data_IF_566127777211
#
_entry.id   IF_566127777211
#
_cell.length_a   1.000
_cell.length_b   1.000
_cell.length_c   1.000
_cell.angle_alpha   90.00
_cell.angle_beta   90.00
_cell.angle_gamma   90.00
#
_symmetry.space_group_name_H-M   'P 1'
#
loop_
_entity.id
_entity.type
_entity.pdbx_description
1 polymer ?
#
# COMPACT_ATOMS: atom_id res chain seq x y z
N UNK A 1 5.26 3.24 30.30
CA UNK A 1 4.34 3.17 29.01
C UNK A 1 4.04 2.01 28.30
N UNK A 2 2.87 1.63 28.05
CA UNK A 2 2.95 0.25 27.09
C UNK A 2 3.46 0.01 25.46
N UNK A 3 4.06 -0.64 25.69
CA UNK A 3 5.03 -0.74 24.20
C UNK A 3 4.22 -0.48 23.11
N UNK A 4 2.88 -0.93 23.23
CA UNK A 4 1.78 -1.06 22.15
C UNK A 4 2.38 0.80 21.73
N UNK A 5 1.74 1.64 22.75
CA UNK A 5 1.62 2.96 22.25
C UNK A 5 3.33 3.62 21.71
N UNK A 6 4.36 3.32 22.52
CA UNK A 6 5.43 3.34 22.06
C UNK A 6 5.75 3.15 20.28
N UNK A 7 5.48 2.04 20.02
CA UNK A 7 5.56 1.62 18.62
C UNK A 7 4.66 2.44 17.85
N UNK A 8 3.61 2.89 18.54
CA UNK A 8 2.66 3.76 17.31
C UNK A 8 3.33 5.04 17.27
N UNK A 9 4.07 5.49 18.40
CA UNK A 9 4.69 6.37 18.50
C UNK A 9 6.01 7.32 17.70
N UNK A 10 6.69 5.92 17.54
CA UNK A 10 7.81 5.52 17.11
C UNK A 10 7.80 5.42 15.27
N UNK A 11 6.63 4.90 14.88
CA UNK A 11 6.32 4.64 13.96
C UNK A 11 6.47 5.34 12.88
N UNK A 12 7.05 5.98 11.38
CA UNK A 12 6.71 6.42 10.75
C UNK A 12 5.46 6.94 10.19
N UNK A 13 4.56 5.41 9.86
CA UNK A 13 3.33 5.43 9.03
C UNK A 13 2.53 4.32 10.70
N UNK A 14 0.75 5.12 10.25
CA UNK A 14 -0.02 4.50 11.12
C UNK A 14 -0.03 3.08 11.25
N UNK A 15 -0.62 2.55 12.26
CA UNK A 15 -1.05 0.90 11.59
C UNK A 15 -2.54 0.99 11.56
N UNK A 16 -2.62 1.52 11.46
CA UNK A 16 -4.32 1.47 10.81
C UNK A 16 -5.05 2.67 9.96
N UNK A 17 -6.02 2.93 9.56
CA UNK A 17 -5.96 4.21 8.73
C UNK A 17 -6.56 4.80 9.56
N UNK A 18 -6.07 6.05 10.00
CA UNK A 18 -6.94 7.21 10.46
C UNK A 18 -6.73 8.62 9.55
N UNK A 19 -7.22 9.61 10.09
CA UNK A 19 -7.19 10.94 9.42
C UNK A 19 -6.75 11.70 9.63
N UNK A 20 -6.42 12.81 9.18
CA UNK A 20 -5.33 14.01 10.04
C UNK A 20 -5.41 14.23 11.11
N UNK A 21 -7.07 13.90 11.66
CA UNK A 21 -6.89 14.59 13.18
C UNK A 21 -6.81 13.34 14.16
N UNK A 22 -6.09 12.09 13.47
CA UNK A 22 -6.12 10.99 14.49
C UNK A 22 -7.00 10.11 14.66
N UNK A 23 -8.25 10.07 14.19
CA UNK A 23 -9.56 9.18 14.04
C UNK A 23 -9.33 8.26 13.43
N UNK A 24 -9.79 7.16 13.70
CA UNK A 24 -10.06 6.15 12.65
C UNK A 24 -11.16 6.13 11.29
N UNK A 25 -10.31 6.16 10.97
CA UNK A 25 -11.30 5.41 9.36
C UNK A 25 -12.24 4.05 9.61
N UNK A 26 -13.58 4.43 9.05
CA UNK A 26 -14.22 3.28 8.70
C UNK A 26 -13.32 2.61 7.35
N UNK A 27 -13.67 1.12 7.59
CA UNK A 27 -13.19 0.44 6.37
C UNK A 27 -14.32 -1.04 6.57
N UNK A 28 -14.31 -1.80 5.20
CA UNK A 28 -15.23 -2.80 4.89
C UNK A 28 -14.72 -4.18 5.27
N UNK A 29 -13.67 -3.83 5.30
CA UNK A 29 -12.60 -5.32 5.56
C UNK A 29 -11.15 -5.41 5.88
N UNK A 30 -10.75 -5.93 6.62
CA UNK A 30 -9.45 -5.79 6.90
C UNK A 30 -8.77 -7.80 6.41
N UNK A 31 -7.76 -7.47 6.25
CA UNK A 31 -6.93 -9.09 5.99
C UNK A 31 -5.68 -9.03 5.31
N UNK A 32 -4.81 -10.20 6.03
CA UNK A 32 -2.98 -10.04 5.83
C UNK A 32 -2.62 -10.45 4.53
N UNK A 33 -1.81 -9.83 3.86
CA UNK A 33 -1.53 -9.78 2.94
C UNK A 33 -0.19 -10.34 2.75
N UNK A 34 0.77 -11.04 1.90
CA UNK A 34 2.15 -10.81 1.58
C UNK A 34 2.36 -9.38 0.65
N UNK A 35 3.23 -8.59 1.35
CA UNK A 35 3.27 -7.61 0.25
C UNK A 35 4.48 -7.33 -0.05
N UNK A 36 5.19 -7.75 -1.23
CA UNK A 36 6.18 -7.57 -2.21
C UNK A 36 6.59 -6.35 -2.50
N UNK A 37 7.44 -5.65 -3.13
CA UNK A 37 7.82 -4.01 -3.83
C UNK A 37 8.01 -3.87 -5.28
N UNK A 38 8.04 -2.97 -5.41
CA UNK A 38 8.28 -2.72 -7.52
C UNK A 38 8.39 -1.28 -7.38
N UNK A 39 9.58 -1.47 -8.33
CA UNK A 39 10.06 0.20 -8.40
C UNK A 39 10.02 0.65 -9.55
N UNK A 40 10.05 1.83 -9.86
CA UNK A 40 9.90 3.18 -11.19
C UNK A 40 11.59 2.68 -12.41
N UNK A 41 10.96 1.85 -12.55
CA UNK A 41 11.99 1.06 -13.78
C UNK A 41 12.45 2.17 -14.75
N UNK A 42 11.06 2.79 -15.28
CA UNK A 42 11.59 3.54 -16.14
C UNK A 42 11.70 5.27 -16.01
N UNK A 43 11.74 5.13 -14.54
CA UNK A 43 11.91 6.31 -13.97
C UNK A 43 10.55 6.64 -13.23
N UNK A 44 10.63 7.97 -12.47
CA UNK A 44 9.38 8.24 -11.52
C UNK A 44 8.66 9.03 -13.02
N UNK A 45 7.69 9.05 -12.86
CA UNK A 45 6.33 9.39 -13.24
C UNK A 45 6.47 9.07 -14.59
N UNK A 46 7.02 7.70 -14.88
CA UNK A 46 7.21 7.35 -16.70
C UNK A 46 6.90 5.73 -16.23
N UNK A 47 6.61 5.24 -15.03
CA UNK A 47 5.70 3.94 -14.86
C UNK A 47 4.32 4.04 -15.21
N UNK A 48 3.94 3.32 -15.85
CA UNK A 48 2.45 3.17 -16.16
C UNK A 48 1.64 1.79 -15.72
N UNK A 49 0.87 1.78 -15.04
CA UNK A 49 0.01 0.59 -14.14
C UNK A 49 -1.43 0.41 -15.58
N UNK A 50 -1.53 -0.93 -15.46
CA UNK A 50 -2.45 -1.63 -15.97
C UNK A 50 -3.91 -1.16 -15.93
N UNK A 51 -4.25 -0.13 -14.93
CA UNK A 51 -5.26 0.59 -14.81
C UNK A 51 -5.44 1.89 -16.14
N UNK A 52 -3.89 2.18 -16.44
CA UNK A 52 -3.92 3.15 -17.46
C UNK A 52 -3.33 4.63 -16.71
N UNK A 53 -3.44 4.82 -15.67
CA UNK A 53 -2.92 5.87 -14.46
C UNK A 53 -1.42 5.91 -14.41
N UNK A 54 -0.65 6.76 -14.08
CA UNK A 54 1.06 6.74 -13.83
C UNK A 54 0.84 6.05 -12.25
N UNK A 55 2.09 5.28 -12.32
CA UNK A 55 2.78 4.51 -10.81
C UNK A 55 3.21 5.93 -10.06
N UNK A 56 2.63 6.12 -8.78
CA UNK A 56 2.74 7.51 -8.26
C UNK A 56 3.23 6.89 -6.62
N UNK A 57 3.94 7.19 -5.97
CA UNK A 57 4.39 6.87 -4.26
C UNK A 57 4.04 8.34 -3.76
N UNK A 58 3.09 8.34 -2.92
CA UNK A 58 2.46 9.68 -2.25
C UNK A 58 2.24 9.33 -0.99
N UNK A 59 3.47 9.75 -0.51
CA UNK A 59 3.21 9.84 1.14
C UNK A 59 2.42 10.21 1.88
N UNK A 60 1.81 11.24 1.42
CA UNK A 60 0.82 11.93 1.87
C UNK A 60 -0.52 11.92 1.34
N UNK A 61 -1.18 11.05 0.47
CA UNK A 61 -2.45 10.68 -0.29
C UNK A 61 -2.31 9.07 -0.43
N UNK A 62 -2.58 8.76 -1.86
CA UNK A 62 -2.91 7.45 -2.35
C UNK A 62 -1.63 7.59 -3.13
N UNK A 63 -0.73 5.90 -3.08
CA UNK A 63 0.14 5.61 -3.84
C UNK A 63 -0.57 4.85 -4.77
N UNK A 64 -0.47 4.14 -5.97
CA UNK A 64 -0.21 3.08 -6.71
C UNK A 64 0.13 1.73 -6.18
N UNK A 65 -0.58 0.69 -6.38
CA UNK A 65 0.02 -0.92 -6.12
C UNK A 65 -0.85 -1.73 -6.76
N UNK A 66 -0.24 -2.78 -6.75
CA UNK A 66 -1.01 -3.84 -7.80
C UNK A 66 -1.50 -5.15 -6.46
N UNK A 67 -2.61 -5.28 -7.37
CA UNK A 67 -3.49 -6.22 -6.88
C UNK A 67 -3.53 -7.06 -7.67
N UNK A 68 -4.44 -8.79 -7.16
CA UNK A 68 -5.35 -9.61 -7.87
C UNK A 68 -6.68 -8.77 -8.11
N UNK A 69 -6.56 -8.73 -9.04
CA UNK A 69 -8.15 -7.64 -9.14
C UNK A 69 -9.65 -8.36 -9.20
N UNK A 70 -9.70 -9.54 -8.90
CA UNK A 70 -10.59 -10.83 -8.75
C UNK A 70 -10.39 -10.54 -6.89
N UNK A 71 -9.43 -10.12 -6.70
CA UNK A 71 -9.82 -9.91 -4.87
C UNK A 71 -10.05 -8.46 -4.61
N UNK A 72 -9.78 -7.73 -5.09
CA UNK A 72 -9.83 -6.42 -5.10
C UNK A 72 -9.30 -5.50 -6.38
N UNK A 73 -11.42 -5.13 -6.59
CA UNK A 73 -11.39 -4.68 -8.10
C UNK A 73 -10.53 -3.13 -8.20
N UNK A 74 -10.25 -3.05 -9.30
CA UNK A 74 -9.14 -1.69 -9.68
C UNK A 74 -10.31 -0.31 -9.22
N UNK A 75 -9.42 0.69 -9.01
CA UNK A 75 -10.10 1.92 -7.97
C UNK A 75 -10.34 1.71 -6.54
N UNK A 76 -9.95 0.23 -6.18
CA UNK A 76 -10.60 0.41 -4.41
C UNK A 76 -9.36 1.05 -3.67
N UNK A 77 -9.79 1.89 -2.79
CA UNK A 77 -9.17 2.66 -2.18
C UNK A 77 -8.69 1.92 -0.66
N UNK A 78 -7.29 2.00 -0.25
CA UNK A 78 -6.58 0.92 0.72
C UNK A 78 -6.41 1.59 1.82
N UNK A 79 -5.83 1.18 2.63
CA UNK A 79 -4.53 1.32 3.59
C UNK A 79 -4.06 0.29 3.69
N UNK A 80 -2.30 0.11 3.55
CA UNK A 80 -1.86 -0.69 3.75
C UNK A 80 -0.62 -0.52 5.28
N UNK A 81 -0.48 -1.26 6.00
CA UNK A 81 0.28 -1.45 7.21
C UNK A 81 1.36 -1.11 6.97
N UNK A 82 1.88 0.15 7.46
CA UNK A 82 3.40 0.21 7.36
C UNK A 82 3.98 0.88 6.10
N UNK A 83 3.16 1.03 4.75
CA UNK A 83 3.28 1.90 3.59
C UNK A 83 2.05 2.82 3.82
N UNK A 84 1.09 2.48 4.22
CA UNK A 84 0.30 4.23 3.78
C UNK A 84 -0.89 3.80 3.10
N UNK A 85 -1.65 5.12 2.89
CA UNK A 85 -3.23 4.98 1.54
C UNK A 85 -2.11 4.52 0.34
N UNK A 86 -3.20 3.74 -0.53
CA UNK A 86 -3.44 3.62 -1.68
C UNK A 86 -4.19 3.32 -2.84
N UNK A 87 -4.37 3.06 -3.62
CA UNK A 87 -5.49 2.69 -4.60
C UNK A 87 -4.85 1.62 -5.68
N UNK A 88 -5.80 0.74 -5.86
CA UNK A 88 -5.58 -0.55 -6.52
C UNK A 88 -5.72 0.09 -8.09
N UNK A 89 -4.20 -0.02 -8.49
CA UNK A 89 -3.92 0.20 -10.06
C UNK A 89 -3.28 -0.56 -10.80
N UNK A 90 -2.86 -1.98 -10.36
CA UNK A 90 -1.90 -2.34 -11.06
C UNK A 90 -2.06 -3.94 -10.89
N UNK A 91 -1.85 -4.50 -11.79
CA UNK A 91 -1.85 -5.90 -11.54
C UNK A 91 -0.25 -6.61 -12.34
N UNK A 92 -0.44 -8.08 -11.52
CA UNK A 92 0.64 -8.97 -12.25
C UNK A 92 0.55 -9.97 -12.16
N UNK A 93 1.15 -10.75 -12.93
CA UNK A 93 0.83 -12.43 -13.15
C UNK A 93 1.18 -12.89 -11.77
N UNK A 94 1.92 -12.90 -11.07
CA UNK A 94 2.18 -13.51 -9.87
C UNK A 94 1.80 -12.48 -8.62
N UNK A 95 0.85 -11.80 -8.85
CA UNK A 95 0.17 -10.71 -7.39
C UNK A 95 -1.37 -11.68 -7.61
N UNK A 96 -1.16 -12.63 -7.06
CA UNK A 96 -2.23 -13.68 -7.24
C UNK A 96 -3.43 -13.43 -5.65
N UNK A 97 -4.35 -13.88 -5.40
CA UNK A 97 -5.10 -13.56 -3.84
C UNK A 97 -4.60 -12.68 -3.01
N UNK A 98 -4.28 -13.24 -1.32
CA UNK A 98 -4.28 -12.04 -1.14
C UNK A 98 -2.16 -11.54 -1.19
N UNK A 99 -1.93 -11.26 -2.56
CA UNK A 99 -0.63 -11.01 -2.08
C UNK A 99 -0.52 -9.74 -2.98
N UNK A 100 0.27 -8.35 -2.53
CA UNK A 100 0.14 -7.36 -3.67
C UNK A 100 1.60 -6.86 -3.52
N UNK A 101 1.52 -6.10 -4.54
CA UNK A 101 2.81 -5.71 -4.81
C UNK A 101 2.64 -3.65 -4.64
N UNK A 102 3.45 -3.56 -3.76
CA UNK A 102 3.35 -1.81 -3.28
C UNK A 102 4.33 -1.12 -4.08
N UNK A 103 4.23 0.33 -4.84
CA UNK A 103 5.13 0.84 -5.49
C UNK A 103 6.10 1.56 -4.39
N UNK A 104 7.59 1.64 -5.41
CA UNK A 104 8.13 2.94 -4.88
C UNK A 104 9.00 3.61 -5.90
N UNK A 105 9.30 5.05 -5.62
CA UNK A 105 10.36 5.59 -6.42
C UNK A 105 11.53 5.15 -6.93
N UNK A 106 12.59 4.50 -6.01
CA UNK A 106 13.56 4.00 -6.60
C UNK A 106 13.66 2.37 -6.04
N UNK A 107 14.79 1.64 -6.25
CA UNK A 107 15.02 0.46 -6.22
C UNK A 107 15.48 0.34 -4.96
N UNK A 108 16.41 1.32 -4.35
CA UNK A 108 16.80 0.98 -3.04
C UNK A 108 15.76 1.43 -1.94
N UNK A 109 14.85 1.92 -2.16
CA UNK A 109 13.60 1.77 -1.19
C UNK A 109 12.34 0.43 -1.29
N UNK A 110 12.11 -0.44 -2.31
CA UNK A 110 11.78 -1.57 -2.86
C UNK A 110 12.39 -2.52 -2.11
N UNK A 111 13.92 -2.42 -2.31
CA UNK A 111 14.83 -3.66 -1.40
C UNK A 111 14.53 -3.19 -0.02
N UNK A 112 14.52 -1.91 0.83
CA UNK A 112 14.74 -1.54 1.95
C UNK A 112 12.68 -2.40 2.30
N UNK A 113 11.76 -2.15 1.78
CA UNK A 113 10.74 -2.94 1.95
C UNK A 113 11.04 -4.77 2.26
N UNK A 114 11.36 -4.84 1.14
CA UNK A 114 11.37 -5.95 1.05
C UNK A 114 10.18 -7.23 0.55
N UNK A 115 10.17 -7.72 1.40
CA UNK A 115 8.97 -8.88 1.33
C UNK A 115 7.81 -8.42 3.31
N UNK A 116 6.69 -8.19 3.55
CA UNK A 116 6.31 -8.23 4.71
C UNK A 116 4.96 -8.94 4.22
N UNK A 117 4.51 -9.26 5.94
CA UNK A 117 3.39 -9.54 5.97
C UNK A 117 2.81 -8.44 6.64
N UNK A 118 1.22 -8.15 5.86
CA UNK A 118 0.74 -6.77 6.74
C UNK A 118 -0.52 -6.91 6.52
N UNK A 119 -1.15 -6.21 7.18
CA UNK A 119 -2.35 -6.07 7.27
C UNK A 119 -2.80 -5.06 5.55
N UNK A 120 -3.92 -5.27 5.71
CA UNK A 120 -4.56 -4.52 3.90
C UNK A 120 -6.09 -3.61 4.67
N UNK A 121 -6.01 -2.45 4.73
CA UNK A 121 -7.34 -2.74 5.02
C UNK A 121 -8.20 -1.83 3.67
N UNK A 122 -9.33 -2.68 3.27
CA UNK A 122 -10.50 -1.89 2.30
C UNK A 122 -11.38 -0.98 3.03
N UNK A 123 -10.82 0.48 2.68
CA UNK A 123 -11.38 1.52 2.61
C UNK A 123 -13.45 1.81 2.07
N UNK A 124 -13.95 2.25 3.21
CA UNK A 124 -15.32 2.55 2.36
C UNK A 124 -15.47 3.90 1.67
#
# INVERSE_FOLDING_TARGET
SNPVDEIILQGTYPLMPVNKNGEALPYSRVFKARATAYYAVYGVGRTYTASGRKAVRNVDGYSTIAVDKSIIPLGTKLFVEGYGFAIAADVGTAIVGNNIDVYFNTYKEACNWAVKYVNVYVLK
#
